data_IF_094064403562
#
_entry.id   IF_094064403562
#
_cell.length_a   1.000
_cell.length_b   1.000
_cell.length_c   1.000
_cell.angle_alpha   90.00
_cell.angle_beta   90.00
_cell.angle_gamma   90.00
#
_symmetry.space_group_name_H-M   'P 1'
#
loop_
_entity.id
_entity.type
_entity.pdbx_description
1 polymer ?
#
# COMPACT_ATOMS: atom_id res chain seq x y z
N UNK A 1 26.31 -4.51 21.82
CA UNK A 1 26.78 -5.73 20.77
C UNK A 1 27.59 -5.78 20.16
N UNK A 2 28.61 -6.89 20.69
CA UNK A 2 29.76 -7.25 19.67
C UNK A 2 29.36 -7.78 18.77
N UNK A 3 30.40 -7.11 18.00
CA UNK A 3 30.88 -7.63 16.07
C UNK A 3 30.94 -8.97 16.30
N UNK A 4 31.62 -9.82 16.98
CA UNK A 4 31.78 -11.18 16.83
C UNK A 4 31.02 -12.09 16.59
N UNK A 5 30.00 -11.73 17.67
CA UNK A 5 28.70 -12.57 17.96
C UNK A 5 27.17 -11.96 16.95
N UNK A 6 27.42 -11.35 16.13
CA UNK A 6 26.67 -10.60 15.04
C UNK A 6 25.77 -11.53 13.99
N UNK A 7 26.69 -11.96 13.53
CA UNK A 7 26.51 -13.23 12.56
C UNK A 7 25.18 -14.06 13.26
N UNK A 8 25.73 -14.66 14.31
CA UNK A 8 25.11 -15.65 16.02
C UNK A 8 23.88 -14.87 16.27
N UNK A 9 23.89 -13.70 16.15
CA UNK A 9 22.53 -13.22 16.80
C UNK A 9 21.30 -12.52 15.54
N UNK A 10 21.45 -12.48 14.34
CA UNK A 10 20.99 -12.15 13.22
C UNK A 10 20.26 -13.80 12.87
N UNK A 11 21.43 -14.57 12.57
CA UNK A 11 20.80 -16.25 12.43
C UNK A 11 20.19 -16.28 13.54
N UNK A 12 20.12 -15.82 14.94
CA UNK A 12 19.18 -16.48 16.03
C UNK A 12 17.90 -16.08 16.27
N UNK A 13 17.61 -14.79 15.84
CA UNK A 13 16.70 -13.52 15.66
C UNK A 13 15.65 -14.40 14.59
N UNK A 14 16.33 -14.60 13.21
CA UNK A 14 15.55 -14.95 12.50
C UNK A 14 14.81 -16.65 12.71
N UNK A 15 15.43 -17.43 13.28
CA UNK A 15 15.16 -18.56 14.33
C UNK A 15 14.27 -18.38 15.10
N UNK A 16 14.27 -17.52 15.50
CA UNK A 16 13.05 -17.34 16.70
C UNK A 16 11.65 -16.68 16.08
N UNK A 17 11.74 -15.84 15.00
CA UNK A 17 10.76 -15.63 14.29
C UNK A 17 10.06 -16.80 13.30
N UNK A 18 11.03 -17.72 13.35
CA UNK A 18 9.81 -19.11 12.47
C UNK A 18 9.97 -19.46 13.57
N UNK A 19 10.09 -19.79 14.91
CA UNK A 19 9.84 -20.48 16.06
C UNK A 19 7.73 -19.77 16.37
N UNK A 20 8.00 -18.26 16.10
CA UNK A 20 6.76 -17.42 16.60
C UNK A 20 5.61 -17.98 15.54
N UNK A 21 6.09 -17.74 14.41
CA UNK A 21 5.77 -18.11 13.06
C UNK A 21 4.74 -19.42 13.41
N UNK A 22 5.39 -20.79 13.55
CA UNK A 22 5.51 -21.93 13.40
C UNK A 22 4.15 -22.77 14.47
N UNK A 23 4.43 -21.97 15.57
CA UNK A 23 3.79 -21.87 16.95
C UNK A 23 2.57 -21.11 17.42
N UNK A 24 2.39 -20.21 16.46
CA UNK A 24 1.30 -18.99 16.67
C UNK A 24 1.74 -18.10 18.08
N UNK A 25 3.06 -18.05 18.00
CA UNK A 25 3.25 -17.03 19.53
C UNK A 25 3.32 -15.64 19.39
N UNK A 26 2.15 -15.08 19.00
CA UNK A 26 2.08 -13.73 18.80
C UNK A 26 2.30 -12.73 19.90
N UNK A 27 2.47 -12.83 21.12
CA UNK A 27 2.76 -12.04 22.06
C UNK A 27 4.55 -11.68 21.95
N UNK A 28 4.91 -13.41 22.45
CA UNK A 28 6.03 -13.26 22.35
C UNK A 28 7.19 -12.73 20.82
N UNK A 29 6.45 -12.95 19.79
CA UNK A 29 6.82 -12.21 18.41
C UNK A 29 6.76 -10.66 18.56
N UNK A 30 5.85 -10.39 19.38
CA UNK A 30 5.70 -8.57 19.46
C UNK A 30 7.04 -8.01 20.36
N UNK A 31 7.23 -9.36 21.11
CA UNK A 31 7.53 -8.28 22.89
C UNK A 31 9.28 -9.00 21.78
N UNK A 32 9.33 -10.14 20.82
CA UNK A 32 10.91 -10.02 19.93
C UNK A 32 11.43 -8.84 18.97
N UNK A 33 9.87 -7.84 18.62
CA UNK A 33 10.82 -6.65 17.67
C UNK A 33 10.13 -5.73 18.76
N UNK A 34 9.66 -5.56 20.08
CA UNK A 34 10.48 -4.45 20.84
C UNK A 34 11.74 -4.66 21.25
N UNK A 35 12.27 -5.71 21.33
CA UNK A 35 13.59 -5.71 22.21
C UNK A 35 14.49 -5.63 21.00
N UNK A 36 14.13 -5.97 19.49
CA UNK A 36 14.61 -5.25 18.50
C UNK A 36 15.41 -3.96 18.14
N UNK A 37 14.26 -3.51 18.22
CA UNK A 37 13.74 -1.62 18.18
C UNK A 37 14.77 -1.01 19.36
N UNK A 38 14.79 -1.35 20.73
CA UNK A 38 15.71 -1.28 21.79
C UNK A 38 17.02 -2.04 21.35
N UNK A 39 17.38 -2.97 21.09
CA UNK A 39 18.83 -3.21 20.62
C UNK A 39 19.54 -2.32 19.80
N UNK A 40 18.65 -1.54 18.31
CA UNK A 40 19.11 -1.07 17.46
C UNK A 40 19.14 0.66 18.15
N UNK A 41 18.45 0.85 19.01
CA UNK A 41 18.32 2.75 19.79
C UNK A 41 19.72 2.51 20.56
N UNK A 42 19.63 1.26 21.46
CA UNK A 42 21.10 1.44 22.14
C UNK A 42 22.31 1.47 20.92
N UNK A 43 22.47 0.33 19.60
CA UNK A 43 23.72 0.43 18.58
C UNK A 43 23.44 1.94 18.37
N UNK A 44 22.63 2.52 17.56
CA UNK A 44 22.74 3.94 17.18
C UNK A 44 23.58 4.63 18.27
N UNK A 45 23.02 5.21 19.91
CA UNK A 45 23.31 5.99 20.59
C UNK A 45 24.99 5.32 20.99
N UNK A 46 25.50 4.12 21.39
CA UNK A 46 26.75 4.00 21.53
C UNK A 46 27.70 4.44 19.98
N UNK A 47 27.34 4.69 18.94
CA UNK A 47 28.08 5.53 17.69
C UNK A 47 28.74 6.63 18.15
N UNK A 48 28.19 7.25 18.86
CA UNK A 48 28.92 8.50 19.33
C UNK A 48 29.88 8.56 20.45
N UNK A 49 30.13 7.29 21.24
CA UNK A 49 31.25 7.80 22.30
C UNK A 49 32.34 6.99 22.08
N UNK A 50 33.08 8.36 21.91
CA UNK A 50 34.80 8.25 21.77
C UNK A 50 35.12 7.49 21.94
N UNK A 51 35.12 7.04 23.52
CA UNK A 51 36.08 5.52 23.62
C UNK A 51 35.33 4.12 23.03
N UNK A 52 35.78 3.96 21.75
CA UNK A 52 35.19 2.82 20.75
C UNK A 52 35.86 1.74 21.04
N UNK A 53 35.65 0.60 21.68
CA UNK A 53 36.38 -0.85 21.71
C UNK A 53 35.71 -1.71 20.25
N UNK A 54 37.35 -2.35 19.49
CA UNK A 54 36.94 -2.40 18.15
C UNK A 54 36.53 -3.57 18.13
N UNK A 55 35.69 -4.24 19.12
CA UNK A 55 34.53 -5.19 19.31
C UNK A 55 33.20 -4.78 18.68
N UNK A 56 32.66 -3.55 18.74
CA UNK A 56 31.49 -3.17 18.41
C UNK A 56 30.81 -3.07 17.43
N UNK A 57 29.34 -3.43 17.26
CA UNK A 57 29.03 -3.30 15.94
C UNK A 57 28.94 -2.02 15.01
N UNK A 58 29.04 -1.83 14.29
CA UNK A 58 29.42 -0.10 13.40
C UNK A 58 28.61 0.07 12.51
N UNK A 59 27.55 0.81 12.47
CA UNK A 59 26.43 1.56 11.45
C UNK A 59 27.30 1.98 9.75
N UNK A 60 28.19 1.77 9.88
CA UNK A 60 29.29 2.17 8.86
C UNK A 60 29.41 1.22 7.89
N UNK A 61 29.21 0.14 8.68
CA UNK A 61 30.18 -1.62 7.69
C UNK A 61 28.59 -1.90 7.04
N UNK A 62 28.79 -2.29 5.70
CA UNK A 62 27.68 -2.41 5.01
C UNK A 62 26.96 -4.15 4.95
N UNK A 63 28.19 -5.00 5.40
CA UNK A 63 27.80 -6.15 6.06
C UNK A 63 26.48 -6.39 7.08
N UNK A 64 26.70 -5.62 8.34
CA UNK A 64 26.60 -5.43 9.26
C UNK A 64 25.00 -4.65 9.09
N UNK A 65 24.90 -3.09 7.98
CA UNK A 65 24.01 -2.96 7.40
C UNK A 65 23.19 -3.98 6.82
N UNK A 66 23.79 -4.83 6.02
CA UNK A 66 22.84 -5.89 4.88
C UNK A 66 22.02 -7.07 6.01
N UNK A 67 22.51 -7.39 7.17
CA UNK A 67 22.22 -8.11 8.21
C UNK A 67 21.23 -8.15 8.63
N UNK A 68 20.95 -6.47 9.07
CA UNK A 68 19.84 -5.88 9.36
C UNK A 68 18.84 -5.70 9.17
N UNK A 69 19.06 -5.09 7.36
CA UNK A 69 17.92 -4.83 6.80
C UNK A 69 17.26 -6.44 6.31
N UNK A 70 18.26 -7.37 6.45
CA UNK A 70 17.56 -8.88 6.03
C UNK A 70 16.91 -9.21 7.57
N UNK A 71 16.92 -8.75 8.21
CA UNK A 71 16.18 -9.31 9.90
C UNK A 71 15.21 -8.46 9.63
N UNK A 72 15.24 -6.92 9.65
CA UNK A 72 13.88 -6.57 9.21
C UNK A 72 12.73 -6.85 8.28
N UNK A 73 13.21 -7.37 6.84
CA UNK A 73 12.08 -7.71 6.21
C UNK A 73 12.04 -9.20 6.80
N UNK A 74 12.60 -9.92 7.53
CA UNK A 74 11.81 -11.39 7.93
C UNK A 74 10.80 -11.45 8.83
N UNK A 75 11.28 -9.96 9.82
CA UNK A 75 10.57 -9.89 10.53
C UNK A 75 8.90 -9.23 9.94
N UNK A 76 9.27 -8.19 8.84
CA UNK A 76 8.02 -7.87 8.36
C UNK A 76 7.13 -8.95 7.57
N UNK A 77 8.09 -9.85 7.27
CA UNK A 77 7.20 -10.89 6.70
C UNK A 77 6.63 -12.27 7.60
N UNK A 78 7.29 -12.23 8.55
CA UNK A 78 6.76 -12.80 9.52
C UNK A 78 4.96 -12.19 10.12
N UNK A 79 5.35 -10.83 10.69
CA UNK A 79 4.28 -10.13 11.04
C UNK A 79 2.92 -9.87 9.84
N UNK A 80 3.33 -10.13 8.62
CA UNK A 80 2.48 -10.59 7.72
C UNK A 80 1.81 -12.02 7.54
N UNK A 81 2.53 -12.39 7.68
CA UNK A 81 2.01 -14.04 7.99
C UNK A 81 1.64 -14.84 8.78
N UNK A 82 1.52 -14.14 10.09
CA UNK A 82 0.72 -13.76 11.31
C UNK A 82 -0.13 -13.39 11.11
N UNK A 83 -0.98 -12.29 10.25
CA UNK A 83 -1.81 -11.39 10.46
C UNK A 83 -1.57 -10.33 11.77
N UNK A 84 -0.43 -10.00 11.82
CA UNK A 84 -0.25 -9.14 12.82
C UNK A 84 -0.07 -7.75 12.39
N UNK A 85 -1.62 -7.48 11.90
CA UNK A 85 -1.42 -5.84 10.70
C UNK A 85 -0.50 -5.13 11.56
N UNK A 86 -1.11 -4.48 12.61
CA UNK A 86 -0.38 -3.03 13.45
C UNK A 86 1.42 -3.48 13.67
N UNK A 87 1.60 -4.76 13.68
CA UNK A 87 3.08 -4.89 14.65
C UNK A 87 4.01 -4.71 12.58
N UNK A 88 3.38 -5.85 11.86
CA UNK A 88 3.94 -5.51 9.81
C UNK A 88 4.03 -4.12 9.57
N UNK A 89 3.41 -3.45 10.43
CA UNK A 89 3.01 -1.26 9.69
C UNK A 89 4.63 -1.03 10.56
N UNK A 90 4.70 -1.48 12.20
CA UNK A 90 5.91 -0.61 12.67
C UNK A 90 7.14 -1.61 12.19
N UNK A 91 7.05 -2.34 11.65
CA UNK A 91 7.88 -3.12 10.97
C UNK A 91 7.99 -2.89 9.56
N UNK A 92 7.63 -2.40 8.66
CA UNK A 92 7.69 -1.76 7.57
C UNK A 92 8.42 -0.36 8.03
N UNK A 93 8.05 0.57 9.19
CA UNK A 93 8.66 1.59 9.33
C UNK A 93 10.44 1.02 9.68
N UNK A 94 10.45 0.05 10.05
CA UNK A 94 12.00 -0.41 10.60
C UNK A 94 12.64 -0.86 9.36
N UNK A 95 12.48 -1.38 8.71
CA UNK A 95 12.80 -1.62 7.11
C UNK A 95 12.70 -0.38 6.44
N UNK A 96 12.33 0.89 6.22
CA UNK A 96 12.44 1.79 5.98
C UNK A 96 13.01 2.33 6.29
N UNK A 97 13.26 2.60 7.66
CA UNK A 97 14.64 3.35 8.85
C UNK A 97 15.91 2.51 8.33
N UNK A 98 15.85 1.39 7.79
CA UNK A 98 17.13 0.39 7.56
C UNK A 98 17.49 1.01 6.29
N UNK A 99 16.52 0.72 5.29
CA UNK A 99 16.64 1.25 3.92
C UNK A 99 17.71 2.87 3.68
N UNK A 100 16.97 3.70 4.15
CA UNK A 100 17.74 5.00 4.72
C UNK A 100 18.85 5.05 5.16
N UNK A 101 19.27 4.37 5.95
CA UNK A 101 20.68 4.54 6.75
C UNK A 101 21.39 3.64 5.73
N UNK A 102 21.07 2.50 5.29
CA UNK A 102 21.93 2.15 4.09
C UNK A 102 22.29 2.97 3.23
N UNK A 103 21.15 3.83 2.66
CA UNK A 103 21.34 4.62 1.62
C UNK A 103 21.96 5.75 1.82
N UNK A 104 22.27 6.63 3.02
CA UNK A 104 22.72 7.70 3.26
C UNK A 104 24.13 7.48 3.36
N UNK A 105 24.86 6.29 3.47
CA UNK A 105 25.99 5.73 3.25
C UNK A 105 26.31 5.53 2.04
N UNK A 106 25.73 4.57 1.27
CA UNK A 106 25.97 4.31 -0.11
C UNK A 106 24.80 4.36 -0.60
N UNK A 107 24.55 5.10 -1.76
CA UNK A 107 22.93 4.55 -2.91
C UNK A 107 23.46 3.60 -3.25
N UNK A 108 24.53 2.53 -3.46
CA UNK A 108 24.03 1.48 -3.99
C UNK A 108 24.30 -0.18 -3.61
N UNK A 109 23.80 0.61 -1.72
CA UNK A 109 23.82 -0.73 -1.02
C UNK A 109 22.12 -1.41 -0.82
N UNK A 110 21.43 0.07 -1.51
CA UNK A 110 19.92 -0.44 -1.38
C UNK A 110 19.45 -0.82 -3.37
N UNK A 111 19.28 -1.86 -4.00
CA UNK A 111 18.80 -2.39 -4.93
C UNK A 111 17.56 -1.71 -5.39
N UNK A 112 17.35 -1.36 -6.41
CA UNK A 112 15.69 -1.08 -7.40
C UNK A 112 15.14 -2.52 -6.87
N UNK A 113 15.51 -3.76 -6.92
CA UNK A 113 14.59 -4.81 -6.43
C UNK A 113 14.38 -4.81 -5.46
N UNK A 114 14.92 -4.48 -4.49
CA UNK A 114 14.37 -4.31 -2.90
C UNK A 114 13.73 -3.63 -2.71
N UNK A 115 13.44 -2.20 -3.21
CA UNK A 115 12.45 -1.42 -3.49
C UNK A 115 10.85 -1.77 -3.67
N UNK A 116 11.01 -2.62 -5.00
CA UNK A 116 10.28 -3.40 -5.60
C UNK A 116 9.62 -4.52 -4.65
N UNK A 117 10.35 -5.09 -3.64
CA UNK A 117 9.79 -6.01 -2.60
C UNK A 117 8.97 -5.38 -1.55
N UNK A 118 10.05 -4.71 -1.02
CA UNK A 118 9.35 -3.69 -0.10
C UNK A 118 7.92 -3.03 -0.26
N UNK A 119 7.64 -2.34 -1.68
CA UNK A 119 6.24 -1.96 -1.90
C UNK A 119 5.23 -2.31 -2.49
N UNK A 120 5.56 -3.68 -2.75
CA UNK A 120 4.39 -4.92 -2.63
C UNK A 120 4.11 -5.39 -1.51
N UNK A 121 4.92 -5.72 -0.66
CA UNK A 121 4.69 -5.63 1.24
C UNK A 121 3.94 -4.63 1.73
N UNK A 122 4.66 -3.27 1.50
CA UNK A 122 3.74 -2.24 1.62
C UNK A 122 1.68 -1.97 1.08
N UNK A 123 1.95 -2.17 0.07
CA UNK A 123 0.75 -2.70 -0.78
C UNK A 123 -0.47 -3.66 -0.11
N UNK A 124 0.28 -4.55 0.30
CA UNK A 124 -0.44 -5.78 0.86
C UNK A 124 -0.81 -5.13 2.49
N UNK A 125 0.08 -4.83 2.74
CA UNK A 125 -0.35 -4.02 4.64
C UNK A 125 -1.39 -2.89 4.37
N UNK A 126 -1.19 -1.95 3.65
CA UNK A 126 -2.18 -0.91 3.30
C UNK A 126 -3.66 -1.43 3.02
N UNK A 127 -3.28 -2.89 2.20
CA UNK A 127 -4.89 -3.54 1.53
C UNK A 127 -5.66 -3.70 3.12
N UNK A 128 -4.62 -4.84 3.81
CA UNK A 128 -5.40 -5.94 4.79
C UNK A 128 -5.52 -4.16 6.41
N UNK A 129 -4.90 -3.41 6.25
CA UNK A 129 -5.80 -1.91 6.78
C UNK A 129 -6.67 -1.51 6.31
N UNK A 130 -7.38 -1.78 5.43
CA UNK A 130 -8.79 -0.88 4.75
C UNK A 130 -7.75 0.64 4.26
N UNK A 131 -6.69 1.12 3.94
CA UNK A 131 -6.04 2.04 3.41
C UNK A 131 -5.99 1.96 2.04
N UNK A 132 -6.90 2.19 1.23
CA UNK A 132 -6.97 1.74 -0.09
C UNK A 132 -6.47 2.71 -1.19
N UNK A 133 -5.95 4.15 -0.24
CA UNK A 133 -5.54 5.38 -1.02
C UNK A 133 -4.04 4.95 -1.51
N UNK A 134 -3.05 4.90 -0.12
CA UNK A 134 -1.95 4.46 0.38
C UNK A 134 -1.56 2.93 -0.57
N UNK A 135 -2.15 1.73 0.07
CA UNK A 135 -2.31 0.87 -1.15
C UNK A 135 -2.29 1.46 -2.77
N UNK A 136 -2.66 1.94 -3.53
CA UNK A 136 -2.71 2.38 -4.59
C UNK A 136 -1.35 3.36 -5.21
N UNK A 137 -1.22 4.05 -4.02
CA UNK A 137 0.01 4.72 -4.18
C UNK A 137 1.67 3.93 -4.10
N UNK A 138 1.36 3.02 -3.19
CA UNK A 138 2.56 1.81 -2.84
C UNK A 138 2.19 1.24 -4.13
N UNK A 139 1.50 0.73 -4.77
CA UNK A 139 1.69 0.00 -6.41
C UNK A 139 2.03 1.19 -7.75
N UNK A 140 1.86 2.12 -7.36
CA UNK A 140 1.98 3.14 -8.16
C UNK A 140 3.89 3.53 -8.29
N UNK A 141 4.21 3.32 -6.87
CA UNK A 141 5.62 3.73 -6.32
C UNK A 141 6.50 2.67 -6.70
N UNK A 142 5.94 1.25 -6.88
CA UNK A 142 6.54 0.29 -7.74
C UNK A 142 6.74 -0.34 -8.42
N UNK A 143 5.10 0.40 -8.99
CA UNK A 143 5.43 0.95 -10.95
C UNK A 143 6.25 1.65 -11.79
N UNK A 144 7.02 3.00 -11.05
CA UNK A 144 7.62 3.75 -11.10
C UNK A 144 9.24 3.46 -10.99
N UNK A 145 9.75 2.48 -9.97
CA UNK A 145 10.97 2.02 -10.09
C UNK A 145 10.84 0.77 -10.95
N UNK A 146 9.81 0.10 -11.37
CA UNK A 146 9.83 -0.70 -12.57
C UNK A 146 10.10 -0.38 -13.73
N UNK A 147 9.34 1.14 -14.16
CA UNK A 147 9.70 1.54 -15.34
C UNK A 147 11.16 1.99 -15.64
N UNK A 148 11.64 2.84 -14.80
CA UNK A 148 13.04 3.09 -14.39
C UNK A 148 14.00 1.95 -14.84
N UNK A 149 13.59 0.74 -14.23
CA UNK A 149 14.70 -0.42 -14.33
C UNK A 149 14.83 -0.81 -15.77
N UNK A 150 13.75 -0.51 -16.75
CA UNK A 150 13.70 -0.87 -18.29
C UNK A 150 14.02 -2.07 -19.39
N UNK A 151 15.09 -2.76 -18.84
CA UNK A 151 15.44 -3.83 -19.30
C UNK A 151 14.56 -5.66 -18.10
N UNK A 152 13.98 -5.13 -16.89
CA UNK A 152 13.14 -6.21 -16.85
C UNK A 152 12.16 -7.18 -16.85
N UNK A 153 11.24 -6.16 -17.71
CA UNK A 153 9.80 -6.03 -18.19
C UNK A 153 9.59 -6.78 -19.50
N UNK A 154 9.02 -7.96 -19.23
CA UNK A 154 7.89 -8.40 -20.10
C UNK A 154 6.56 -7.30 -20.55
N UNK A 155 6.72 -7.47 -21.72
CA UNK A 155 5.00 -6.69 -22.09
C UNK A 155 4.14 -6.82 -21.00
N UNK A 156 3.84 -8.46 -20.78
CA UNK A 156 2.63 -8.90 -19.94
C UNK A 156 2.72 -8.48 -18.88
N UNK A 157 4.01 -8.50 -18.01
CA UNK A 157 4.32 -7.90 -16.61
C UNK A 157 3.62 -6.41 -16.66
N UNK A 158 4.40 -6.01 -17.51
CA UNK A 158 4.23 -4.39 -17.41
C UNK A 158 2.62 -3.66 -17.64
N UNK A 159 1.70 -4.43 -18.70
CA UNK A 159 0.28 -4.79 -18.53
C UNK A 159 -0.18 -4.57 -17.44
N UNK A 160 -0.09 -5.85 -16.79
CA UNK A 160 -0.29 -6.83 -15.65
C UNK A 160 -0.40 -5.30 -14.11
N UNK A 161 0.92 -4.75 -13.70
CA UNK A 161 1.17 -3.93 -13.55
C UNK A 161 0.36 -2.47 -13.23
N UNK A 162 0.58 -2.05 -14.91
CA UNK A 162 -0.51 -0.98 -14.95
C UNK A 162 -2.05 -1.15 -14.67
N UNK A 163 -2.46 -2.42 -15.16
CA UNK A 163 -3.65 -2.69 -15.05
C UNK A 163 -4.34 -2.64 -13.54
N UNK A 164 -3.29 -3.26 -12.72
CA UNK A 164 -3.26 -3.27 -11.18
C UNK A 164 -3.53 -1.96 -10.48
N UNK A 165 -2.45 -1.18 -10.57
CA UNK A 165 -2.37 0.02 -10.36
C UNK A 165 -3.58 0.81 -10.69
N UNK A 166 -4.20 1.09 -11.80
CA UNK A 166 -4.90 1.67 -12.28
C UNK A 166 -6.63 1.47 -11.85
N UNK A 167 -6.37 -0.12 -11.61
CA UNK A 167 -8.19 -0.94 -11.02
C UNK A 167 -7.53 -0.45 -9.05
N UNK A 168 -6.91 -0.16 -8.99
CA UNK A 168 -6.30 0.05 -6.99
C UNK A 168 -6.90 1.43 -7.63
N UNK A 169 -6.32 2.20 -8.34
CA UNK A 169 -7.16 3.81 -8.02
C UNK A 169 -8.10 4.32 -8.19
N UNK A 170 -8.87 3.43 -9.45
CA UNK A 170 -10.29 3.32 -9.63
C UNK A 170 -11.08 3.44 -8.77
N UNK A 171 -10.73 2.08 -7.87
CA UNK A 171 -11.55 1.76 -6.69
C UNK A 171 -11.46 2.36 -5.36
N UNK A 172 -10.69 3.06 -5.19
CA UNK A 172 -10.68 4.52 -4.39
C UNK A 172 -11.96 5.46 -4.06
N UNK A 173 -12.84 5.63 -3.57
CA UNK A 173 -14.31 6.38 -3.41
C UNK A 173 -13.70 7.81 -3.29
N UNK A 174 -14.80 8.56 -4.24
CA UNK A 174 -14.37 10.40 -4.09
C UNK A 174 -14.48 10.69 -2.38
N UNK A 175 -13.85 11.84 -1.92
CA UNK A 175 -13.44 11.86 -0.59
C UNK A 175 -12.07 11.39 0.18
N UNK A 176 -12.10 10.28 -0.40
CA UNK A 176 -10.95 8.86 0.78
C UNK A 176 -9.89 10.01 1.04
N UNK A 177 -9.86 10.92 0.52
CA UNK A 177 -8.69 11.52 1.00
C UNK A 177 -8.73 12.57 2.08
N UNK A 178 -9.89 13.03 2.42
CA UNK A 178 -10.58 14.28 3.47
C UNK A 178 -10.77 13.19 4.83
N UNK A 179 -10.74 13.85 6.25
CA UNK A 179 -10.81 13.10 7.00
C UNK A 179 -12.32 12.60 7.51
N UNK A 180 -12.68 11.49 7.69
CA UNK A 180 -13.82 11.39 7.85
C UNK A 180 -14.79 11.98 8.93
N UNK A 181 -16.20 11.97 8.34
CA UNK A 181 -17.20 12.89 9.61
C UNK A 181 -17.27 12.52 10.80
N UNK A 182 -16.84 10.99 11.33
CA UNK A 182 -16.55 10.55 12.48
C UNK A 182 -14.87 11.27 13.13
N UNK A 183 -13.96 11.66 12.35
CA UNK A 183 -12.81 12.27 12.95
C UNK A 183 -13.06 13.43 12.95
N UNK A 184 -14.08 14.13 12.35
CA UNK A 184 -14.63 15.37 12.52
C UNK A 184 -14.88 15.68 13.94
N UNK A 185 -16.00 14.84 13.70
CA UNK A 185 -16.93 14.64 15.30
C UNK A 185 -16.19 14.36 16.46
N UNK A 186 -15.29 13.58 16.54
CA UNK A 186 -14.44 13.22 17.55
C UNK A 186 -12.82 13.99 17.81
N UNK A 187 -12.99 15.02 17.33
CA UNK A 187 -11.97 16.24 17.26
C UNK A 187 -10.54 15.67 17.40
N UNK A 188 -10.38 14.50 16.50
CA UNK A 188 -9.37 13.70 15.95
C UNK A 188 -8.35 13.79 15.21
N UNK A 189 -8.79 15.52 14.49
CA UNK A 189 -8.19 15.64 12.90
C UNK A 189 -6.55 15.79 13.07
N UNK A 190 -5.97 16.04 13.90
CA UNK A 190 -4.28 16.26 13.92
C UNK A 190 -3.93 15.02 14.18
N UNK A 191 -4.56 14.32 15.08
CA UNK A 191 -4.12 12.63 14.99
C UNK A 191 -3.96 12.08 13.51
N UNK A 192 -5.27 12.53 13.07
CA UNK A 192 -5.46 11.86 11.64
C UNK A 192 -3.85 11.96 10.72
N UNK A 193 -4.51 13.58 10.88
CA UNK A 193 -2.97 14.25 9.94
C UNK A 193 -1.31 13.93 10.34
N UNK A 194 -1.27 13.37 11.64
CA UNK A 194 0.13 12.68 11.69
C UNK A 194 0.17 11.76 11.47
N UNK A 195 -0.74 10.47 11.44
CA UNK A 195 -0.88 9.12 10.40
C UNK A 195 -0.75 9.38 9.28
N UNK A 196 -1.51 10.27 8.50
CA UNK A 196 -1.40 10.12 6.84
C UNK A 196 -0.03 11.07 6.84
N UNK A 197 0.37 11.47 7.69
CA UNK A 197 2.25 11.95 7.26
C UNK A 197 3.04 11.02 7.42
N UNK A 198 2.81 10.18 8.47
CA UNK A 198 3.67 8.93 8.78
C UNK A 198 3.80 8.00 7.65
N UNK A 199 2.35 7.90 7.10
CA UNK A 199 2.03 7.02 5.99
C UNK A 199 2.47 7.32 4.52
N UNK A 200 3.14 8.44 4.66
CA UNK A 200 3.49 9.22 3.29
C UNK A 200 5.17 9.15 3.33
N UNK A 201 5.29 9.32 4.24
CA UNK A 201 6.83 9.18 4.42
C UNK A 201 7.39 7.69 4.07
N UNK A 202 6.35 6.85 4.63
CA UNK A 202 6.82 5.31 4.32
C UNK A 202 7.05 4.99 2.76
N UNK A 203 6.08 5.57 2.06
CA UNK A 203 6.08 5.65 0.65
C UNK A 203 6.75 6.31 0.11
N UNK A 204 7.34 7.50 0.74
CA UNK A 204 8.82 8.56 0.38
C UNK A 204 8.03 9.70 -0.56
N UNK A 205 6.57 10.14 -0.39
CA UNK A 205 5.93 10.85 -0.71
C UNK A 205 6.39 12.24 0.28
N UNK A 206 6.45 13.51 -0.61
CA UNK A 206 6.43 14.54 0.11
C UNK A 206 5.31 15.28 0.62
N UNK A 207 4.14 14.72 -0.45
CA UNK A 207 2.83 15.35 -0.44
C UNK A 207 2.12 14.18 -0.20
N UNK A 208 1.10 14.10 0.69
CA UNK A 208 0.36 13.15 0.98
C UNK A 208 -0.61 12.94 -0.18
N UNK A 209 -0.35 11.83 -0.26
CA UNK A 209 -1.15 10.87 -2.09
C UNK A 209 -2.66 11.41 -1.67
N UNK A 210 -3.50 12.17 -3.33
CA UNK A 210 -5.23 12.10 -3.62
C UNK A 210 -5.39 10.79 -4.04
N UNK A 211 -6.68 10.99 -4.17
CA UNK A 211 -7.10 9.86 -5.67
C UNK A 211 -6.91 10.46 -7.15
N UNK A 212 -7.03 12.30 -6.71
CA UNK A 212 -6.96 12.82 -8.19
C UNK A 212 -5.40 13.02 -8.46
N UNK A 213 -4.51 13.17 -7.26
CA UNK A 213 -2.99 13.39 -7.80
C UNK A 213 -2.77 11.78 -8.35
N UNK A 214 -2.64 10.57 -8.02
CA UNK A 214 -2.55 9.39 -7.91
C UNK A 214 -3.43 9.19 -9.92
N UNK A 215 -4.29 9.24 -9.90
CA UNK A 215 -4.88 9.48 -11.47
C UNK A 215 -3.83 10.79 -12.50
N UNK A 216 -3.61 11.42 -11.77
CA UNK A 216 -2.97 12.54 -12.84
C UNK A 216 -1.65 11.93 -12.82
N UNK A 217 -0.73 11.40 -12.12
CA UNK A 217 0.33 10.81 -11.71
C UNK A 217 0.35 9.55 -12.38
N UNK A 218 -0.49 8.71 -12.97
CA UNK A 218 -0.82 7.60 -13.79
C UNK A 218 -1.19 7.72 -14.92
N UNK A 219 -1.79 8.69 -15.43
CA UNK A 219 -2.14 9.44 -16.66
C UNK A 219 -0.54 10.12 -17.38
N UNK A 220 0.71 11.00 -16.66
CA UNK A 220 1.43 11.30 -16.78
C UNK A 220 2.50 10.11 -17.17
N UNK A 221 2.48 9.01 -16.77
CA UNK A 221 3.62 7.94 -16.75
C UNK A 221 2.78 6.80 -17.61
N UNK A 222 1.65 7.01 -18.50
CA UNK A 222 0.96 6.49 -19.67
C UNK A 222 0.57 5.22 -19.10
N UNK A 223 0.02 5.50 -17.82
CA UNK A 223 -0.22 3.84 -17.41
C UNK A 223 -1.39 3.49 -18.00
N UNK A 224 -2.54 4.24 -18.56
CA UNK A 224 -3.63 3.45 -18.92
C UNK A 224 -3.31 3.14 -19.96
N UNK A 225 -2.33 3.50 -20.82
CA UNK A 225 -1.88 3.04 -22.57
C UNK A 225 -1.24 1.74 -22.24
N UNK A 226 -0.59 1.27 -21.47
CA UNK A 226 0.01 -0.06 -20.79
C UNK A 226 -0.97 -1.35 -20.35
N UNK A 227 -2.08 -0.56 -19.73
CA UNK A 227 -3.08 -1.57 -18.88
C UNK A 227 -4.09 -2.10 -20.25
N UNK A 228 -4.47 -3.59 -19.39
CA UNK A 228 -5.69 -3.97 -20.44
C UNK A 228 -6.89 -3.24 -20.77
N UNK A 229 -7.28 -3.23 -21.70
CA UNK A 229 -7.93 -2.49 -22.66
C UNK A 229 -9.57 -2.32 -21.71
N UNK A 230 -9.98 -3.37 -21.08
CA UNK A 230 -10.80 -3.49 -20.07
C UNK A 230 -10.63 -2.42 -19.22
N UNK A 231 -9.38 -2.27 -18.90
CA UNK A 231 -8.69 -1.51 -17.89
C UNK A 231 -8.92 -0.20 -18.04
N UNK A 232 -8.83 0.22 -19.35
CA UNK A 232 -8.26 1.16 -19.93
C UNK A 232 -9.31 2.03 -20.34
N UNK A 233 -10.39 1.04 -20.67
CA UNK A 233 -11.67 1.56 -21.37
C UNK A 233 -12.63 1.83 -19.43
N UNK A 234 -12.69 1.18 -18.56
CA UNK A 234 -13.38 1.57 -17.52
C UNK A 234 -12.50 3.09 -17.05
N UNK A 235 -11.22 3.49 -17.13
CA UNK A 235 -10.59 4.45 -16.58
C UNK A 235 -11.51 5.55 -17.81
N UNK A 236 -11.61 5.31 -18.61
CA UNK A 236 -12.27 6.44 -19.55
C UNK A 236 -13.60 6.49 -19.70
N UNK A 237 -14.36 5.35 -18.76
CA UNK A 237 -15.92 5.49 -18.84
C UNK A 237 -15.83 6.44 -17.30
N UNK A 238 -14.75 6.36 -16.49
CA UNK A 238 -15.30 7.05 -14.72
C UNK A 238 -14.58 8.16 -14.91
N UNK A 239 -13.67 9.06 -15.85
CA UNK A 239 -12.80 9.66 -15.66
C UNK A 239 -13.21 10.74 -16.78
N UNK A 240 -13.94 10.45 -18.28
CA UNK A 240 -13.70 11.15 -19.07
C UNK A 240 -15.33 11.15 -19.86
N UNK A 241 -16.54 10.60 -19.01
CA UNK A 241 -17.79 10.43 -19.56
C UNK A 241 -19.03 10.75 -18.42
N UNK A 242 -19.73 11.68 -19.43
CA UNK A 242 -20.85 11.97 -18.15
C UNK A 242 -22.07 11.62 -18.67
N UNK A 243 -22.79 10.17 -18.38
CA UNK A 243 -23.41 9.11 -18.93
C UNK A 243 -24.38 8.61 -17.78
N UNK A 244 -24.91 9.48 -16.78
CA UNK A 244 -25.32 8.75 -15.53
C UNK A 244 -26.71 7.16 -15.83
N UNK A 245 -27.22 7.23 -16.92
CA UNK A 245 -28.16 6.56 -17.27
C UNK A 245 -27.18 4.96 -17.90
N UNK A 246 -26.07 5.38 -18.13
CA UNK A 246 -25.35 4.48 -18.78
C UNK A 246 -24.24 4.08 -18.13
N UNK A 247 -23.97 4.57 -17.50
CA UNK A 247 -22.34 4.39 -16.98
C UNK A 247 -21.93 2.88 -16.03
N UNK A 248 -23.40 2.64 -14.95
CA UNK A 248 -23.15 1.18 -14.50
C UNK A 248 -22.95 0.35 -15.25
N UNK A 249 -24.09 -0.09 -16.20
CA UNK A 249 -23.98 -0.82 -17.25
C UNK A 249 -22.35 -0.80 -18.20
N UNK A 250 -22.27 0.29 -18.58
CA UNK A 250 -21.06 -0.04 -19.41
C UNK A 250 -20.28 -0.82 -19.13
N UNK A 251 -19.76 0.04 -17.27
CA UNK A 251 -18.82 -0.86 -16.57
C UNK A 251 -18.75 -1.84 -15.88
N UNK A 252 -20.01 -3.04 -15.73
CA UNK A 252 -20.74 -3.68 -15.86
C UNK A 252 -19.96 -4.79 -16.59
N UNK A 253 -19.83 -4.38 -18.32
CA UNK A 253 -19.46 -5.14 -19.05
C UNK A 253 -17.91 -5.35 -19.38
N UNK A 254 -17.64 -4.33 -18.68
CA UNK A 254 -15.91 -4.43 -18.60
C UNK A 254 -15.36 -5.08 -17.51
N UNK A 255 -16.45 -4.99 -16.29
CA UNK A 255 -15.70 -5.60 -14.87
C UNK A 255 -15.79 -7.38 -15.11
N UNK A 256 -16.91 -7.68 -16.25
CA UNK A 256 -16.86 -9.21 -16.38
C UNK A 256 -15.49 -9.91 -17.13
N UNK A 257 -14.55 -8.71 -17.99
CA UNK A 257 -13.83 -9.30 -18.27
C UNK A 257 -12.65 -9.46 -17.50
N UNK A 258 -12.45 -9.12 -16.11
CA UNK A 258 -11.69 -9.20 -15.24
C UNK A 258 -11.59 -10.58 -14.55
N UNK A 259 -10.67 -11.15 -14.86
CA UNK A 259 -10.24 -12.78 -14.20
C UNK A 259 -9.54 -12.83 -13.50
N UNK A 260 -8.30 -12.28 -13.34
CA UNK A 260 -7.23 -12.12 -12.47
C UNK A 260 -7.53 -12.19 -10.90
N UNK A 261 -6.89 -13.04 -10.37
CA UNK A 261 -7.41 -12.80 -8.72
C UNK A 261 -7.09 -11.82 -8.27
N UNK A 262 -6.17 -11.33 -8.27
CA UNK A 262 -5.20 -9.98 -7.56
C UNK A 262 -6.09 -8.96 -7.87
N UNK A 263 -6.91 -8.93 -9.71
CA UNK A 263 -7.61 -7.94 -9.54
C UNK A 263 -9.25 -7.09 -9.21
N UNK A 264 -9.35 -9.08 -9.26
CA UNK A 264 -10.64 -9.45 -8.40
C UNK A 264 -11.20 -8.55 -7.36
N UNK A 265 -10.05 -8.42 -5.96
CA UNK A 265 -10.35 -7.75 -4.82
C UNK A 265 -11.00 -6.38 -5.14
N UNK A 266 -10.44 -5.71 -6.19
CA UNK A 266 -11.01 -4.08 -6.70
C UNK A 266 -12.44 -4.44 -6.84
N UNK A 267 -13.17 -5.64 -7.20
CA UNK A 267 -14.30 -5.67 -7.98
C UNK A 267 -15.36 -4.64 -7.37
N UNK A 268 -15.03 -4.94 -6.10
CA UNK A 268 -16.73 -5.23 -5.37
C UNK A 268 -16.65 -3.20 -4.62
N UNK A 269 -15.44 -3.30 -4.56
CA UNK A 269 -15.18 -1.34 -4.51
C UNK A 269 -15.09 -0.71 -5.57
N UNK A 270 -15.05 -1.10 -6.82
CA UNK A 270 -15.56 -0.38 -7.73
C UNK A 270 -16.92 -0.47 -8.23
N UNK A 271 -17.84 -1.39 -7.90
CA UNK A 271 -19.26 -1.46 -7.83
C UNK A 271 -19.63 0.17 -7.38
N UNK A 272 -19.14 -0.07 -6.12
CA UNK A 272 -19.28 0.84 -5.00
C UNK A 272 -19.66 2.44 -5.50
N UNK A 273 -17.80 2.64 -6.43
CA UNK A 273 -17.72 4.14 -6.70
C UNK A 273 -18.21 4.46 -7.72
N UNK A 274 -18.52 3.45 -8.54
CA UNK A 274 -19.78 3.32 -9.54
C UNK A 274 -21.37 3.97 -9.50
N UNK A 275 -21.59 3.24 -8.75
CA UNK A 275 -22.81 3.27 -7.98
C UNK A 275 -23.26 4.58 -7.33
N UNK A 276 -22.20 5.45 -6.15
CA UNK A 276 -22.08 5.98 -6.03
C UNK A 276 -21.90 7.34 -6.97
N UNK A 277 -21.22 7.70 -7.87
CA UNK A 277 -20.48 8.05 -9.21
C UNK A 277 -21.90 8.43 -9.87
N UNK A 278 -22.69 7.35 -10.26
CA UNK A 278 -24.31 7.34 -10.93
C UNK A 278 -24.92 8.31 -9.90
N UNK A 279 -25.25 8.09 -8.79
CA UNK A 279 -26.37 8.56 -7.92
C UNK A 279 -25.60 10.00 -8.33
N UNK A 280 -24.63 10.61 -7.60
CA UNK A 280 -24.17 11.98 -7.94
C UNK A 280 -24.59 12.47 -8.89
N UNK A 281 -24.47 11.94 -10.04
CA UNK A 281 -25.01 12.16 -11.73
C UNK A 281 -26.34 12.61 -11.94
N UNK A 282 -26.70 11.35 -11.41
CA UNK A 282 -28.73 11.42 -11.19
C UNK A 282 -28.87 12.51 -10.81
N UNK A 283 -28.41 12.97 -9.25
CA UNK A 283 -28.98 14.01 -8.58
C UNK A 283 -28.86 15.14 -9.04
N UNK A 284 -27.70 15.35 -9.87
CA UNK A 284 -27.50 16.83 -10.44
C UNK A 284 -28.62 17.00 -11.64
N UNK A 285 -29.20 16.27 -12.06
CA UNK A 285 -30.63 16.52 -13.51
C UNK A 285 -31.51 16.04 -13.02
N UNK A 286 -31.93 14.98 -11.74
CA UNK A 286 -33.20 14.70 -11.42
C UNK A 286 -33.53 15.13 -10.24
N UNK A 287 -34.59 16.21 -10.11
CA UNK A 287 -35.28 16.41 -8.78
C UNK A 287 -36.22 15.12 -7.94
N UNK A 288 -36.52 14.29 -8.72
CA UNK A 288 -37.02 12.98 -8.30
C UNK A 288 -36.80 12.03 -8.96
N UNK A 289 -36.59 10.35 -9.06
CA UNK A 289 -36.40 9.50 -9.51
C UNK A 289 -36.85 8.39 -8.94
N UNK A 290 -38.00 7.71 -10.02
CA UNK A 290 -38.69 6.60 -9.35
C UNK A 290 -37.44 5.57 -8.42
N UNK A 291 -37.70 4.80 -7.46
CA UNK A 291 -36.86 3.65 -7.30
C UNK A 291 -36.35 2.48 -8.22
N UNK A 292 -37.58 2.06 -8.45
CA UNK A 292 -37.54 1.13 -9.72
C UNK A 292 -36.91 1.53 -11.36
N UNK A 293 -36.46 2.58 -11.03
CA UNK A 293 -35.57 3.42 -11.85
C UNK A 293 -34.14 2.95 -11.82
N UNK A 294 -34.12 3.55 -10.55
CA UNK A 294 -32.82 3.86 -9.93
C UNK A 294 -31.80 1.86 -9.96
N UNK A 295 -32.75 1.13 -10.17
CA UNK A 295 -32.37 -0.28 -10.08
C UNK A 295 -32.00 -0.79 -10.94
N UNK A 296 -32.84 -0.30 -11.91
CA UNK A 296 -32.42 -0.43 -13.70
C UNK A 296 -31.13 0.06 -14.42
N UNK A 297 -30.64 1.04 -13.35
CA UNK A 297 -29.98 1.74 -13.91
C UNK A 297 -28.28 1.12 -13.37
N UNK A 298 -28.73 0.99 -12.09
CA UNK A 298 -27.23 0.55 -11.38
C UNK A 298 -27.76 -1.09 -10.63
N UNK A 299 -27.70 -2.51 -11.95
CA UNK A 299 -27.58 -3.59 -12.14
C UNK A 299 -26.94 -4.23 -11.12
N UNK A 300 -26.02 -3.40 -10.30
CA UNK A 300 -25.03 -4.41 -9.46
C UNK A 300 -25.19 -4.87 -8.34
N UNK A 301 -26.69 -4.73 -7.70
CA UNK A 301 -26.95 -4.91 -6.52
C UNK A 301 -28.32 -5.16 -6.28
N UNK A 302 -28.85 -5.78 -5.48
CA UNK A 302 -29.76 -6.19 -5.28
C UNK A 302 -30.48 -5.16 -4.54
N UNK A 303 -32.32 -4.86 -4.34
CA UNK A 303 -32.80 -3.65 -3.61
C UNK A 303 -32.63 -3.54 -1.83
N UNK A 304 -32.13 -4.26 -1.43
CA UNK A 304 -31.63 -3.89 0.04
C UNK A 304 -29.90 -3.04 -0.02
N UNK A 305 -29.49 -3.69 -0.79
CA UNK A 305 -28.09 -3.47 -1.01
C UNK A 305 -27.97 -1.70 -1.52
N UNK A 306 -28.69 -2.09 -2.61
CA UNK A 306 -28.89 -0.53 -3.44
C UNK A 306 -29.30 0.43 -2.02
N UNK A 307 -30.48 0.23 -1.21
CA UNK A 307 -31.24 0.77 -0.17
C UNK A 307 -30.50 1.37 0.47
N UNK A 308 -29.21 0.56 0.96
CA UNK A 308 -28.17 0.70 2.27
C UNK A 308 -27.04 1.53 1.58
N UNK A 309 -26.75 1.56 0.20
CA UNK A 309 -25.86 2.56 -0.81
C UNK A 309 -26.13 4.08 -0.52
N UNK A 310 -27.65 4.00 -0.48
CA UNK A 310 -28.15 5.57 -0.24
C UNK A 310 -28.25 6.51 0.83
N UNK A 311 -28.75 5.16 1.60
CA UNK A 311 -28.76 5.97 3.24
C UNK A 311 -27.47 6.08 4.13
#
# INVERSE_FOLDING_TARGET
MDRTVEHLYHRITRKSFQFCSKYQRRTEFRKLCELLRLHLNQIQKHQYLAHVNYSRVKLSSPESLSMMQETRLCQLDTAIQMELWQEAYRSAEDVHGMMQLSKDKDKRMVKPASYVSYYDKLALVFWKAGNSLFHAAALLQKFIIYKDMKKSFTADEAQEQASRVLLATLSIPDGADAPSDLTRHLDIEDQHLTNIRLLSNLLRLPIAPTRAGLLREAARLGVPDVASESTNALYKLLENNFAPLRLAQEVEAQLVKIDRPDHLQYVDALKEVVATKALKQISVIYDSISWSRVQKIIPFYNEMELERLVV
#
